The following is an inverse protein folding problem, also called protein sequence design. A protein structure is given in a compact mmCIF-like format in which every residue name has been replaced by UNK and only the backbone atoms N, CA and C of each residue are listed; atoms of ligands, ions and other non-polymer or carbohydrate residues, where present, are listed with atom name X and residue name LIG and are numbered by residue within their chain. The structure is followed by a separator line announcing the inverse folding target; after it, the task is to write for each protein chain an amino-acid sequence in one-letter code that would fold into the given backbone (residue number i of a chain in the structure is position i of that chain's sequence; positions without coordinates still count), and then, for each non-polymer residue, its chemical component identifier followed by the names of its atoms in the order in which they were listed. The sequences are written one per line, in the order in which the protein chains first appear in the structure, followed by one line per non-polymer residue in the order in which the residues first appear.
data_IF_722387985911
#
_entry.id   IF_722387985911
#
_cell.length_a   1.000
_cell.length_b   1.000
_cell.length_c   1.000
_cell.angle_alpha   90.00
_cell.angle_beta   90.00
_cell.angle_gamma   90.00
#
_symmetry.space_group_name_H-M   'P 1'
#
loop_
_entity.id
_entity.type
_entity.pdbx_description
1 polymer ?
#
# COMPACT_ATOMS: atom_id res chain seq x y z
N UNK A 1 -1.43 -18.26 -1.87
CA UNK A 1 -0.54 -17.12 -1.26
C UNK A 1 -0.64 -15.99 -1.62
N UNK A 2 -0.80 -14.66 -1.33
CA UNK A 2 -0.89 -13.05 -0.98
C UNK A 2 0.22 -13.02 -1.59
N UNK A 3 0.36 -11.93 -2.60
CA UNK A 3 1.81 -11.13 -3.29
C UNK A 3 1.58 -9.69 -3.54
N UNK A 4 2.68 -9.58 -2.98
CA UNK A 4 3.08 -8.05 -2.88
C UNK A 4 4.27 -7.54 -3.72
N UNK A 5 4.26 -7.02 -4.74
CA UNK A 5 5.21 -6.19 -5.54
C UNK A 5 5.49 -4.83 -5.62
N UNK A 6 6.64 -4.30 -5.13
CA UNK A 6 6.82 -3.23 -4.54
C UNK A 6 8.51 -2.72 -5.24
N UNK A 7 7.76 -1.46 -6.19
CA UNK A 7 9.11 -0.72 -6.88
C UNK A 7 8.98 0.61 -6.42
N UNK A 8 10.08 0.79 -6.27
CA UNK A 8 10.71 2.39 -5.86
C UNK A 8 10.70 3.32 -7.11
N UNK A 9 10.52 4.58 -7.25
CA UNK A 9 10.59 5.56 -8.54
C UNK A 9 11.93 5.76 -7.87
N UNK A 10 12.48 6.10 -9.32
CA UNK A 10 14.29 6.03 -9.47
C UNK A 10 14.78 7.66 -8.82
N UNK A 11 13.50 8.35 -8.70
CA UNK A 11 14.08 9.68 -7.83
C UNK A 11 13.56 9.42 -6.31
N UNK A 12 12.98 8.53 -5.99
CA UNK A 12 12.83 8.23 -4.06
C UNK A 12 11.52 9.23 -4.14
N UNK A 13 10.79 9.10 -5.28
CA UNK A 13 9.43 9.93 -4.83
C UNK A 13 8.34 9.57 -4.33
N UNK A 14 7.80 8.02 -5.03
CA UNK A 14 6.83 7.39 -5.09
C UNK A 14 7.43 5.94 -4.59
N UNK A 15 6.65 5.35 -4.30
CA UNK A 15 6.27 3.66 -4.35
C UNK A 15 4.91 3.13 -4.68
N UNK A 16 5.75 2.18 -5.66
CA UNK A 16 4.58 1.68 -7.09
C UNK A 16 4.12 0.60 -6.31
N UNK A 17 3.23 -0.01 -5.37
CA UNK A 17 2.69 -1.33 -5.14
C UNK A 17 1.33 -2.13 -6.00
N UNK A 18 2.17 -3.19 -6.11
CA UNK A 18 0.47 -4.41 -6.88
C UNK A 18 0.39 -5.52 -5.72
N UNK A 19 -0.79 -5.30 -5.00
CA UNK A 19 -1.24 -6.26 -4.26
C UNK A 19 -1.98 -7.36 -4.57
N UNK A 20 -1.79 -8.82 -4.91
CA UNK A 20 -2.37 -9.54 -5.04
C UNK A 20 -3.16 -10.86 -4.37
N UNK A 21 -4.33 -10.98 -4.38
CA UNK A 21 -4.77 -11.61 -2.96
C UNK A 21 -5.13 -13.07 -3.88
N UNK A 22 -4.29 -14.10 -3.51
CA UNK A 22 -5.00 -15.79 -3.15
C UNK A 22 -6.20 -15.24 -3.12
N UNK A 23 -7.39 -16.37 -3.35
CA UNK A 23 -8.79 -16.25 -2.87
C UNK A 23 -9.48 -15.22 -2.29
N UNK A 24 -9.88 -15.04 -1.31
CA UNK A 24 -10.53 -13.90 -1.07
C UNK A 24 -9.92 -12.85 -0.93
N UNK A 25 -10.12 -11.22 -1.01
CA UNK A 25 -9.48 -10.57 -0.86
C UNK A 25 -9.84 -9.74 0.82
N UNK A 26 -8.95 -9.68 1.78
CA UNK A 26 -9.25 -8.91 2.81
C UNK A 26 -10.42 -7.93 2.92
N UNK A 27 -11.51 -7.51 3.58
CA UNK A 27 -12.44 -6.56 3.61
C UNK A 27 -11.69 -4.99 3.04
N UNK A 28 -10.25 -4.68 3.92
CA UNK A 28 -9.97 -3.80 3.52
C UNK A 28 -8.05 -3.61 4.01
N UNK A 29 -7.44 -3.14 3.00
CA UNK A 29 -5.73 -2.79 3.98
C UNK A 29 -5.35 -1.64 4.96
N UNK A 30 -5.06 -1.20 5.97
CA UNK A 30 -4.84 -0.41 6.66
C UNK A 30 -3.76 -0.02 6.62
N UNK A 31 -2.62 1.08 6.56
CA UNK A 31 -1.05 1.51 6.52
C UNK A 31 -1.44 1.57 7.81
N UNK A 32 0.12 1.28 8.46
CA UNK A 32 0.20 1.20 10.02
C UNK A 32 0.47 2.46 11.19
N UNK A 33 0.42 3.56 10.15
CA UNK A 33 0.19 4.88 10.62
C UNK A 33 -0.58 5.62 9.52
N UNK A 34 -2.02 5.98 10.89
CA UNK A 34 -3.21 6.59 10.22
C UNK A 34 -3.31 7.86 9.03
N UNK A 35 -1.63 8.24 9.10
CA UNK A 35 -1.38 9.69 8.17
C UNK A 35 -0.76 9.15 6.97
N UNK A 36 -0.69 7.96 6.38
CA UNK A 36 -0.48 7.06 5.15
C UNK A 36 -1.21 7.09 4.62
N UNK A 37 -2.82 7.13 5.01
CA UNK A 37 -3.66 7.21 4.35
C UNK A 37 -4.05 8.47 3.07
N UNK A 38 -3.10 9.29 3.66
CA UNK A 38 -3.38 10.60 2.82
C UNK A 38 -2.20 10.38 1.78
N UNK A 39 -1.35 9.47 1.52
CA UNK A 39 -0.36 9.59 0.56
C UNK A 39 -0.48 8.57 -0.24
N UNK A 40 -1.39 7.83 -0.13
CA UNK A 40 -1.36 6.85 -1.14
C UNK A 40 -2.86 7.60 -2.38
N UNK A 41 -2.50 7.42 -3.34
CA UNK A 41 -2.86 7.61 -4.67
C UNK A 41 -3.51 6.89 -5.48
N UNK A 42 -5.06 6.58 -6.25
CA UNK A 42 -5.62 6.20 -6.94
C UNK A 42 -5.35 4.68 -7.38
N UNK A 43 -5.70 4.05 -5.76
CA UNK A 43 -6.02 2.31 -5.62
C UNK A 43 -7.20 2.02 -6.87
N UNK A 44 -6.88 1.07 -7.51
CA UNK A 44 -7.86 0.43 -8.35
C UNK A 44 -7.14 -1.23 -8.61
N UNK A 45 -8.17 -1.72 -9.19
CA UNK A 45 -8.20 -2.87 -9.63
C UNK A 45 -7.13 -2.90 -10.87
N UNK A 46 -6.79 -4.34 -11.06
CA UNK A 46 -5.95 -4.07 -12.33
C UNK A 46 -6.95 -5.25 -13.25
N UNK A 47 -7.00 -4.68 -14.51
CA UNK A 47 -8.03 -4.62 -15.81
C UNK A 47 -9.42 -4.13 -15.31
N UNK A 48 -9.96 -4.05 -14.32
CA UNK A 48 -11.10 -3.72 -14.12
C UNK A 48 -11.67 -2.33 -14.61
N UNK A 49 -12.75 -1.86 -14.18
CA UNK A 49 -12.97 -0.24 -14.20
C UNK A 49 -12.48 0.96 -13.89
N UNK A 50 -11.95 1.93 -14.98
CA UNK A 50 -11.23 2.81 -14.45
C UNK A 50 -12.06 3.72 -12.93
N UNK A 51 -13.23 3.42 -11.98
CA UNK A 51 -13.39 3.73 -11.12
C UNK A 51 -12.06 3.05 -9.80
N UNK A 52 -11.83 4.14 -9.28
CA UNK A 52 -10.88 4.41 -8.34
C UNK A 52 -11.55 2.96 -6.96
N UNK A 53 -10.85 2.35 -6.56
CA UNK A 53 -11.04 1.61 -5.02
C UNK A 53 -11.07 3.30 -3.93
N UNK A 54 -12.48 3.02 -3.09
CA UNK A 54 -12.40 3.83 -2.05
C UNK A 54 -11.47 4.00 -0.63
N UNK A 55 -10.74 5.33 -0.85
CA UNK A 55 -10.08 5.19 0.80
C UNK A 55 -10.87 5.67 2.11
N UNK A 56 -11.63 5.12 2.68
CA UNK A 56 -12.28 5.60 3.96
C UNK A 56 -11.61 5.23 5.29
N UNK A 57 -11.37 6.48 6.14
CA UNK A 57 -10.49 6.49 7.48
C UNK A 57 -9.15 5.79 6.98
N UNK A 58 -8.33 6.35 6.39
CA UNK A 58 -7.45 5.86 6.17
C UNK A 58 -7.00 4.25 5.69
N UNK A 59 -8.15 3.66 5.02
CA UNK A 59 -8.46 2.48 4.37
C UNK A 59 -8.26 2.23 3.53
N UNK A 60 -7.63 1.27 2.80
CA UNK A 60 -8.56 1.30 0.99
C UNK A 60 -9.43 -0.17 1.16
N UNK A 61 -10.73 0.44 1.10
CA UNK A 61 -11.48 -0.87 1.10
C UNK A 61 -11.41 -1.54 0.05
N UNK A 62 -11.55 -2.73 0.37
CA UNK A 62 -11.95 -4.02 -0.96
C UNK A 62 -12.71 -5.18 -0.88
N UNK A 63 -13.72 -4.74 0.19
CA UNK A 63 -14.64 -5.59 0.03
C UNK A 63 -15.91 -5.45 -1.42
N UNK A 64 -16.19 -6.73 -1.84
CA UNK A 64 -16.34 -6.97 -3.06
C UNK A 64 -15.38 -6.87 -4.27
N UNK A 65 -14.02 -7.13 -4.00
CA UNK A 65 -13.24 -7.54 -5.41
C UNK A 65 -13.25 -8.85 -5.57
N UNK A 66 -13.30 -9.28 -6.75
CA UNK A 66 -13.40 -10.74 -6.76
C UNK A 66 -12.43 -12.11 -6.61
N UNK A 67 -12.79 -12.77 -6.21
CA UNK A 67 -11.44 -14.07 -6.14
C UNK A 67 -10.54 -13.58 -6.85
N UNK A 68 -9.22 -13.50 -6.63
CA UNK A 68 -7.59 -13.69 -7.38
C UNK A 68 -7.45 -12.49 -7.80
N UNK A 69 -7.94 -11.22 -7.36
CA UNK A 69 -8.36 -9.98 -7.31
C UNK A 69 -6.96 -9.28 -7.21
N UNK A 70 -6.06 -8.84 -8.16
CA UNK A 70 -4.95 -7.72 -7.84
C UNK A 70 -5.53 -6.45 -7.87
N UNK A 71 -4.49 -5.54 -7.08
CA UNK A 71 -4.83 -4.25 -6.78
C UNK A 71 -3.61 -3.31 -6.91
N UNK A 72 -3.78 -2.14 -7.64
CA UNK A 72 -2.40 -1.31 -8.03
C UNK A 72 -2.70 -0.17 -6.93
N UNK A 73 -1.99 0.71 -6.02
CA UNK A 73 -1.76 1.67 -5.59
C UNK A 73 -0.52 2.39 -5.35
N UNK A 74 -0.41 3.50 -5.67
CA UNK A 74 1.14 4.49 -5.57
C UNK A 74 0.76 5.30 -4.27
N UNK A 75 2.34 5.12 -3.48
CA UNK A 75 2.01 6.10 -2.53
C UNK A 75 3.77 7.37 -2.61
N UNK A 76 2.89 8.82 -2.55
CA UNK A 76 3.61 9.37 -2.80
C UNK A 76 4.61 9.75 -1.24
N UNK A 77 5.89 9.78 -1.30
CA UNK A 77 6.88 9.96 -0.15
C UNK A 77 7.26 11.27 -0.08
N UNK A 78 7.92 12.09 -1.20
CA UNK A 78 7.83 13.11 -0.81
C UNK A 78 6.57 14.14 -0.03
N UNK A 79 5.49 14.12 -0.31
CA UNK A 79 4.25 14.43 0.47
C UNK A 79 4.61 14.28 1.97
N UNK A 80 5.32 12.73 2.46
CA UNK A 80 5.35 12.56 3.73
C UNK A 80 6.65 13.42 4.05
N UNK A 81 7.33 13.30 3.49
CA UNK A 81 9.12 13.95 3.87
C UNK A 81 8.26 15.68 4.13
N UNK A 82 7.75 16.38 3.01
CA UNK A 82 7.43 18.03 3.76
C UNK A 82 6.60 18.41 4.82
N UNK A 83 5.36 17.11 5.10
CA UNK A 83 4.78 17.34 6.40
C UNK A 83 5.27 16.57 7.58
N UNK A 84 5.73 15.86 7.30
CA UNK A 84 6.56 15.09 8.72
C UNK A 84 8.20 15.36 9.60
N UNK A 85 8.42 15.93 8.55
CA UNK A 85 10.14 16.56 8.10
C UNK A 85 10.82 15.12 7.98
N UNK A 86 12.07 15.42 7.71
CA UNK A 86 12.71 14.21 7.27
C UNK A 86 13.75 13.47 8.57
N UNK A 87 13.44 12.11 8.43
CA UNK A 87 14.41 10.94 9.54
C UNK A 87 15.36 11.03 9.46
N UNK A 88 16.35 11.14 10.15
CA UNK A 88 17.78 11.01 9.24
C UNK A 88 18.24 10.10 10.52
N UNK A 89 18.92 8.60 10.12
CA UNK A 89 20.26 7.88 10.66
C UNK A 89 20.76 7.57 9.31
N UNK A 90 21.89 7.69 9.98
CA UNK A 90 23.06 7.51 9.36
C UNK A 90 23.71 8.73 7.86
N UNK A 91 24.49 8.46 6.90
CA UNK A 91 25.36 9.34 6.05
C UNK A 91 24.35 9.08 4.49
N UNK A 92 23.28 7.67 4.46
CA UNK A 92 22.64 7.41 3.14
C UNK A 92 21.19 8.31 3.56
N UNK A 93 20.71 9.00 3.32
CA UNK A 93 19.30 10.04 3.34
C UNK A 93 18.58 8.40 3.17
N UNK A 94 16.71 8.90 3.76
CA UNK A 94 15.48 7.85 3.49
C UNK A 94 15.25 6.83 4.48
N UNK A 95 15.22 7.18 5.71
CA UNK A 95 14.67 6.62 6.64
C UNK A 95 12.63 6.51 6.41
N UNK A 96 11.68 5.87 5.67
CA UNK A 96 10.74 6.44 5.79
C UNK A 96 10.48 4.72 6.34
N UNK A 97 9.50 4.59 7.36
CA UNK A 97 9.36 3.48 7.89
C UNK A 97 8.49 2.57 7.42
N UNK A 98 8.42 1.67 6.91
CA UNK A 98 7.70 0.49 6.20
C UNK A 98 6.45 0.82 6.61
N UNK A 99 5.93 0.99 7.40
CA UNK A 99 4.49 1.27 8.45
C UNK A 99 4.20 2.41 7.63
N UNK A 100 4.59 3.53 7.03
CA UNK A 100 4.24 4.89 6.52
C UNK A 100 3.40 4.76 5.23
N UNK A 101 3.86 2.97 4.46
CA UNK A 101 3.80 3.01 3.10
C UNK A 101 3.29 1.56 2.52
N UNK A 102 3.34 0.77 3.62
CA UNK A 102 3.44 -0.48 3.12
C UNK A 102 1.37 -0.77 4.02
N UNK A 103 0.77 -0.99 3.48
CA UNK A 103 -0.83 -1.12 3.27
C UNK A 103 -1.17 -2.64 3.61
N UNK A 104 -1.61 -2.95 4.71
CA UNK A 104 -1.55 -4.47 4.66
C UNK A 104 -2.86 -4.75 5.27
N UNK A 105 -3.20 -6.51 5.67
CA UNK A 105 -4.64 -6.59 5.91
C UNK A 105 -4.99 -6.11 7.67
N UNK A 106 -5.72 -5.55 7.84
CA UNK A 106 -5.87 -5.57 9.42
C UNK A 106 -5.90 -6.36 10.28
N UNK A 107 -6.56 -7.74 9.83
CA UNK A 107 -6.16 -9.10 9.91
C UNK A 107 -5.48 -9.94 9.08
N UNK A 108 -4.47 -10.67 9.84
CA UNK A 108 -3.82 -12.32 8.72
C UNK A 108 -4.09 -13.14 9.21
N UNK A 109 -5.28 -13.79 8.89
CA UNK A 109 -5.31 -15.27 9.30
C UNK A 109 -3.17 -15.80 9.61
N UNK A 110 -3.71 -16.52 11.04
CA UNK A 110 -2.67 -17.26 11.23
C UNK A 110 -1.23 -17.98 9.96
N UNK A 111 -2.46 -18.85 9.24
CA UNK A 111 -2.11 -19.86 8.22
C UNK A 111 -1.67 -18.71 6.66
N UNK A 112 -1.79 -17.38 6.55
CA UNK A 112 -2.27 -16.66 5.39
C UNK A 112 -0.24 -16.75 5.47
N UNK A 113 0.15 -17.45 3.74
CA UNK A 113 1.63 -17.11 3.44
C UNK A 113 1.26 -15.63 2.71
N UNK A 114 2.74 -14.53 2.85
CA UNK A 114 2.54 -13.30 2.30
C UNK A 114 4.39 -13.46 1.07
N UNK A 115 4.41 -13.56 0.42
CA UNK A 115 5.56 -12.87 -0.45
C UNK A 115 5.87 -11.28 -0.72
N UNK A 116 6.95 -10.91 -0.54
CA UNK A 116 6.82 -9.11 -0.54
C UNK A 116 8.39 -10.01 -1.65
N UNK A 117 8.30 -8.77 -3.15
CA UNK A 117 9.14 -8.94 -4.13
C UNK A 117 9.68 -7.73 -4.54
#
# INVERSE_FOLDING_TARGET
MHRYSVSVSPRLESLDVRACFDGHAPARLVASRSAAGFFARAPRIVGGDARGLPIRHGAIQLEGLPDDACIVYTTEMRDTIERQGPRRTGDAEIITTADDWLWRPRELPADTDIEIT
#
